data_IF_821617606168
#
_entry.id   IF_821617606168
#
_cell.length_a   1.000
_cell.length_b   1.000
_cell.length_c   1.000
_cell.angle_alpha   90.00
_cell.angle_beta   90.00
_cell.angle_gamma   90.00
#
_symmetry.space_group_name_H-M   'P 1'
#
loop_
_entity.id
_entity.type
_entity.pdbx_description
1 polymer ?
#
# COMPACT_ATOMS: atom_id res chain seq x y z
N UNK A 1 13.94 11.11 -10.05
CA UNK A 1 14.72 10.35 -9.97
C UNK A 1 14.83 10.28 -8.29
N UNK A 2 14.68 10.43 -7.26
CA UNK A 2 15.45 10.50 -6.12
C UNK A 2 13.48 9.79 -5.34
N UNK A 3 12.65 10.05 -5.92
CA UNK A 3 11.38 9.38 -5.42
C UNK A 3 10.85 8.52 -6.03
N UNK A 4 11.41 8.25 -7.46
CA UNK A 4 11.52 6.48 -7.96
C UNK A 4 11.80 5.84 -7.10
N UNK A 5 13.22 6.17 -6.69
CA UNK A 5 14.29 4.98 -5.86
C UNK A 5 13.30 4.68 -4.24
N UNK A 6 13.14 6.03 -4.03
CA UNK A 6 12.07 5.83 -2.81
C UNK A 6 11.49 4.91 -2.94
N UNK A 7 10.63 4.90 -3.79
CA UNK A 7 9.22 4.32 -4.40
C UNK A 7 9.40 2.60 -4.70
N UNK A 8 10.51 2.33 -5.18
CA UNK A 8 10.84 1.28 -5.16
C UNK A 8 11.77 0.32 -3.78
N UNK A 9 12.41 0.98 -3.59
CA UNK A 9 13.11 0.46 -2.39
C UNK A 9 12.09 0.33 -1.11
N UNK A 10 11.60 1.06 -0.95
CA UNK A 10 10.10 1.18 0.38
C UNK A 10 9.41 0.11 0.13
N UNK A 11 8.75 -0.35 -1.42
CA UNK A 11 8.20 -1.48 -1.46
C UNK A 11 8.56 -2.70 -1.48
N UNK A 12 10.12 -2.85 -1.91
CA UNK A 12 10.78 -4.25 -1.52
C UNK A 12 11.13 -4.78 -0.01
N UNK A 13 11.52 -3.29 0.78
CA UNK A 13 11.97 -3.18 2.01
C UNK A 13 10.40 -4.23 2.73
N UNK A 14 9.47 -2.95 2.24
CA UNK A 14 8.40 -3.90 3.12
C UNK A 14 7.91 -5.33 2.77
N UNK A 15 8.24 -5.93 1.25
CA UNK A 15 8.02 -6.98 1.03
C UNK A 15 8.83 -8.45 1.72
N UNK A 16 9.97 -7.38 1.61
CA UNK A 16 11.21 -8.45 2.51
C UNK A 16 11.37 -8.77 4.18
N UNK A 17 10.57 -7.51 4.80
CA UNK A 17 9.92 -7.40 5.92
C UNK A 17 8.64 -8.43 6.44
N UNK A 18 7.74 -8.40 5.21
CA UNK A 18 6.63 -9.13 5.43
C UNK A 18 6.99 -10.79 5.45
N UNK A 19 7.89 -11.06 4.93
CA UNK A 19 8.61 -12.51 4.89
C UNK A 19 9.09 -13.06 6.69
N UNK A 20 9.60 -11.49 6.79
CA UNK A 20 10.28 -12.09 8.47
C UNK A 20 9.31 -11.82 9.30
N UNK A 21 8.40 -11.15 9.53
CA UNK A 21 7.36 -11.18 10.49
C UNK A 21 6.29 -11.51 10.03
N UNK A 22 6.04 -12.53 10.59
CA UNK A 22 4.51 -13.42 10.33
C UNK A 22 3.49 -12.76 11.38
N UNK A 23 3.83 -11.81 11.93
CA UNK A 23 2.56 -11.01 12.77
C UNK A 23 2.31 -9.90 12.31
N UNK A 24 0.54 -10.01 12.58
CA UNK A 24 -0.37 -8.67 11.22
C UNK A 24 -0.24 -7.47 12.00
N UNK A 25 0.23 -7.25 13.81
CA UNK A 25 0.20 -5.99 13.96
C UNK A 25 1.42 -5.02 13.85
N UNK A 26 2.14 -5.86 13.73
CA UNK A 26 4.26 -4.80 13.57
C UNK A 26 3.74 -4.65 12.28
N UNK A 27 3.50 -5.90 11.20
CA UNK A 27 3.64 -5.24 9.73
C UNK A 27 2.14 -4.49 9.35
N UNK A 28 1.28 -3.68 10.50
CA UNK A 28 0.39 -2.90 9.68
C UNK A 28 0.67 -1.70 10.58
N UNK A 29 1.77 -1.32 11.63
CA UNK A 29 2.46 -0.37 11.86
C UNK A 29 3.30 0.46 10.90
N UNK A 30 4.27 -1.20 10.53
CA UNK A 30 5.50 -0.78 9.38
C UNK A 30 4.45 -0.32 8.32
N UNK A 31 3.46 -0.90 7.68
CA UNK A 31 2.76 -0.18 6.61
C UNK A 31 2.27 1.11 6.59
N UNK A 32 1.93 1.39 8.01
CA UNK A 32 1.49 2.64 8.49
C UNK A 32 2.49 4.31 8.13
N UNK A 33 3.75 3.31 8.89
CA UNK A 33 4.20 3.98 9.22
C UNK A 33 5.47 4.76 8.01
N UNK A 34 5.63 3.67 6.86
CA UNK A 34 5.85 3.54 5.26
C UNK A 34 4.98 4.68 4.91
N UNK A 35 3.96 4.82 4.67
CA UNK A 35 3.14 5.60 4.42
C UNK A 35 2.96 7.02 4.85
N UNK A 36 2.73 6.80 6.47
CA UNK A 36 3.46 8.11 6.90
C UNK A 36 4.25 9.20 5.59
N UNK A 37 5.44 7.94 6.24
CA UNK A 37 6.72 8.90 6.00
C UNK A 37 6.53 8.96 4.19
N UNK A 38 6.42 8.34 3.65
CA UNK A 38 6.19 8.55 1.98
C UNK A 38 5.28 9.66 1.47
N UNK A 39 3.91 9.79 1.94
CA UNK A 39 3.59 11.36 1.80
C UNK A 39 4.07 12.47 2.55
N UNK A 40 4.88 11.94 4.06
CA UNK A 40 5.32 13.61 4.33
C UNK A 40 6.50 13.98 3.60
N UNK A 41 7.15 13.01 2.97
CA UNK A 41 8.20 13.52 1.82
C UNK A 41 8.12 13.91 0.84
N UNK A 42 7.13 13.72 0.18
CA UNK A 42 6.88 14.49 -1.26
C UNK A 42 6.45 15.76 -1.07
N UNK A 43 6.42 16.59 -2.06
CA UNK A 43 6.29 18.25 -1.17
C UNK A 43 4.24 18.28 -1.79
N UNK A 44 3.75 17.96 -0.99
CA UNK A 44 1.99 17.77 -0.54
C UNK A 44 1.79 17.80 -2.66
N UNK A 45 1.62 16.72 -3.27
CA UNK A 45 0.87 16.45 -3.95
C UNK A 45 -0.47 16.38 -4.37
N UNK A 46 -0.96 17.34 -4.39
CA UNK A 46 -2.79 16.87 -4.71
C UNK A 46 -3.38 16.16 -4.59
N UNK A 47 -4.12 16.11 -3.40
CA UNK A 47 -4.83 14.15 -3.62
C UNK A 47 -4.34 13.41 -3.72
N UNK A 48 -2.99 12.81 -2.85
CA UNK A 48 -2.63 11.72 -2.50
C UNK A 48 -2.95 11.03 -1.40
N UNK A 49 -3.75 11.82 -0.19
CA UNK A 49 -4.08 11.24 0.72
C UNK A 49 -5.69 10.86 0.32
N UNK A 50 -6.17 11.65 -0.75
CA UNK A 50 -7.51 11.18 -1.37
C UNK A 50 -7.12 9.83 -1.87
N UNK A 51 -6.16 9.91 -2.61
CA UNK A 51 -5.96 8.51 -3.45
C UNK A 51 -5.62 7.22 -2.44
N UNK A 52 -4.97 7.98 -1.44
CA UNK A 52 -4.73 6.65 -0.64
C UNK A 52 -6.19 6.25 0.44
N UNK A 53 -6.62 7.27 0.44
CA UNK A 53 -8.50 6.99 1.31
C UNK A 53 -8.89 6.04 0.43
N UNK A 54 -8.86 5.96 -0.95
CA UNK A 54 -10.12 5.95 -2.00
C UNK A 54 -8.99 4.18 -2.18
N UNK A 55 -7.63 3.90 -2.09
CA UNK A 55 -6.87 2.69 -2.90
C UNK A 55 -7.34 1.96 -1.49
N UNK A 56 -7.59 2.04 0.31
CA UNK A 56 -7.77 1.71 1.14
C UNK A 56 -8.69 1.16 1.09
N UNK A 57 -10.01 1.56 0.79
CA UNK A 57 -11.68 1.34 0.94
C UNK A 57 -11.28 0.09 -0.43
N UNK A 58 -11.21 0.60 -1.47
CA UNK A 58 -11.18 -0.14 -2.60
C UNK A 58 -10.53 -1.57 -2.46
N UNK A 59 -9.12 -1.33 -2.00
CA UNK A 59 -8.44 -2.77 -1.73
C UNK A 59 -9.43 -3.66 -0.31
N UNK A 60 -9.69 -2.74 0.25
CA UNK A 60 -10.33 -3.84 1.66
C UNK A 60 -11.68 -4.54 0.96
N UNK A 61 -12.55 -3.53 0.47
CA UNK A 61 -13.31 -4.02 -0.52
C UNK A 61 -13.55 -5.56 -0.95
N UNK A 62 -12.49 -5.25 -2.06
CA UNK A 62 -11.76 -6.33 -3.00
C UNK A 62 -11.49 -7.30 -2.30
N UNK A 63 -10.87 -6.92 -1.39
CA UNK A 63 -9.75 -8.44 -1.07
C UNK A 63 -11.14 -9.25 0.09
N UNK A 64 -12.53 -8.50 0.61
CA UNK A 64 -13.03 -8.72 1.45
C UNK A 64 -13.82 -10.03 0.25
N UNK A 65 -14.00 -9.63 -0.83
CA UNK A 65 -14.92 -10.17 -1.85
C UNK A 65 -14.20 -11.49 -2.48
N UNK A 66 -12.84 -11.21 -3.12
CA UNK A 66 -11.95 -12.18 -2.99
C UNK A 66 -11.67 -13.53 -1.98
N UNK A 67 -11.87 -12.81 -0.83
CA UNK A 67 -11.83 -13.55 0.42
C UNK A 67 -12.96 -14.51 0.68
N UNK A 68 -14.07 -14.02 0.69
CA UNK A 68 -15.07 -13.91 1.69
C UNK A 68 -16.28 -14.49 0.63
N UNK A 69 -16.38 -13.53 -0.30
CA UNK A 69 -17.43 -14.49 -1.17
C UNK A 69 -17.12 -15.48 -2.63
N UNK A 70 -16.03 -15.06 -3.09
CA UNK A 70 -15.23 -15.58 -4.24
C UNK A 70 -14.37 -16.64 -3.77
N UNK A 71 -14.24 -16.66 -2.42
CA UNK A 71 -12.97 -17.80 -1.74
C UNK A 71 -11.89 -18.09 -2.90
N UNK A 72 -11.47 -16.88 -3.56
CA UNK A 72 -10.12 -17.33 -4.56
C UNK A 72 -8.68 -17.17 -3.66
N UNK A 73 -9.14 -16.39 -2.87
CA UNK A 73 -7.61 -16.09 -1.46
C UNK A 73 -8.25 -16.33 -0.42
N UNK A 74 -7.09 -16.79 0.59
CA UNK A 74 -7.05 -16.97 2.06
C UNK A 74 -6.19 -16.88 2.91
N UNK A 75 -5.96 -15.70 3.67
CA UNK A 75 -4.58 -15.32 4.17
C UNK A 75 -4.97 -15.51 5.84
N UNK A 76 -3.70 -16.64 6.40
CA UNK A 76 -3.92 -17.58 7.78
C UNK A 76 -3.70 -16.68 8.46
N UNK A 77 -4.78 -16.65 9.52
CA UNK A 77 -4.69 -15.57 10.94
C UNK A 77 -4.88 -14.32 10.70
N UNK A 78 -5.82 -14.02 9.56
CA UNK A 78 -6.15 -12.47 9.22
C UNK A 78 -7.23 -12.09 10.19
N UNK A 79 -7.54 -10.76 10.89
CA UNK A 79 -8.24 -10.27 11.70
C UNK A 79 -9.86 -9.20 11.16
N UNK A 80 -9.37 -9.30 10.18
CA UNK A 80 -10.85 -8.50 9.16
C UNK A 80 -11.20 -8.86 8.25
N UNK A 81 -12.43 -8.90 8.73
CA UNK A 81 -13.35 -9.68 7.81
C UNK A 81 -12.40 -10.99 6.81
N UNK A 82 -11.40 -11.75 7.69
CA UNK A 82 -10.74 -12.33 7.06
C UNK A 82 -9.18 -11.89 5.92
N UNK A 83 -9.66 -10.74 6.09
CA UNK A 83 -8.24 -9.95 5.94
C UNK A 83 -7.07 -9.10 6.58
N UNK A 84 -5.77 -9.57 6.27
CA UNK A 84 -5.33 -8.54 7.34
C UNK A 84 -5.03 -7.43 7.13
N UNK A 85 -4.98 -6.44 8.76
CA UNK A 85 -4.83 -5.04 8.60
C UNK A 85 -3.83 -4.05 7.84
N UNK A 86 -2.77 -4.95 7.49
CA UNK A 86 -1.98 -4.33 6.57
C UNK A 86 -2.08 -4.13 5.06
N UNK A 87 -2.95 -5.31 4.92
CA UNK A 87 -3.39 -5.29 3.46
C UNK A 87 -3.94 -4.56 2.84
N UNK A 88 -5.46 -3.70 3.42
CA UNK A 88 -5.79 -2.36 2.79
C UNK A 88 -5.06 -1.14 2.87
N UNK A 89 -4.20 -1.10 4.30
CA UNK A 89 -2.95 -0.26 4.05
C UNK A 89 -2.08 0.03 2.99
N UNK A 90 -1.53 -1.11 2.59
CA UNK A 90 -0.33 -1.54 1.47
C UNK A 90 -1.23 -0.98 -0.17
N UNK A 91 -2.62 -1.38 0.20
CA UNK A 91 -3.34 -1.01 -1.46
C UNK A 91 -3.56 0.65 -1.32
N UNK A 92 -3.80 1.02 -0.11
CA UNK A 92 -3.51 2.56 0.09
C UNK A 92 -2.64 3.13 -0.47
N UNK A 93 -1.28 2.62 0.17
CA UNK A 93 -0.17 2.93 -0.64
C UNK A 93 0.03 3.14 -2.40
N UNK A 94 -0.07 1.64 -2.69
CA UNK A 94 0.15 1.22 -3.89
C UNK A 94 -0.97 2.24 -5.12
N UNK A 95 -1.81 2.70 -4.58
CA UNK A 95 -2.66 4.01 -5.28
C UNK A 95 -1.44 5.16 -5.53
N UNK A 96 -1.36 5.84 -4.47
CA UNK A 96 -0.74 6.88 -4.72
C UNK A 96 0.87 6.35 -5.03
N UNK A 97 1.49 5.31 -5.04
CA UNK A 97 2.54 4.97 -5.83
C UNK A 97 2.73 5.41 -7.07
N UNK A 98 1.42 4.51 -7.71
CA UNK A 98 1.15 4.48 -9.09
C UNK A 98 0.93 5.65 -9.74
N UNK A 99 -0.21 6.40 -9.10
CA UNK A 99 0.23 8.06 -9.11
C UNK A 99 1.26 8.45 -9.74
N UNK A 100 2.50 8.51 -8.75
CA UNK A 100 3.49 8.86 -8.79
C UNK A 100 4.63 8.17 -10.17
N UNK A 101 4.07 7.40 -10.08
CA UNK A 101 5.18 6.53 -11.01
C UNK A 101 4.45 7.36 -12.39
N UNK A 102 3.09 7.54 -12.76
CA UNK A 102 2.92 8.22 -13.93
C UNK A 102 2.85 9.12 -14.11
N UNK A 103 3.11 9.96 -12.68
CA UNK A 103 3.64 11.81 -13.14
C UNK A 103 5.09 11.91 -13.50
N UNK A 104 5.86 11.01 -12.89
CA UNK A 104 7.23 10.61 -13.07
C UNK A 104 7.79 10.12 -14.98
N UNK A 105 6.67 9.01 -14.99
CA UNK A 105 7.09 8.72 -16.70
C UNK A 105 6.77 9.96 -17.57
N UNK A 106 5.46 10.26 -17.04
CA UNK A 106 5.10 11.52 -17.52
C UNK A 106 6.11 13.04 -17.99
N UNK A 107 6.78 12.99 -17.01
CA UNK A 107 7.95 13.93 -16.74
C UNK A 107 9.14 13.65 -17.90
N UNK A 108 9.60 12.31 -17.99
CA UNK A 108 10.44 11.64 -18.81
C UNK A 108 10.05 11.88 -20.43
N UNK A 109 9.29 11.99 -20.98
CA UNK A 109 8.17 12.00 -21.99
C UNK A 109 8.48 13.67 -22.76
N UNK A 110 8.64 14.33 -21.63
CA UNK A 110 8.86 15.72 -22.04
C UNK A 110 9.85 16.28 -22.25
#
# INVERSE_FOLDING_TARGET
>A
MIDFVLIISSLLIFFIVQVTINREIPLTLIAIAMTVFVLSRSNNIEGETFLFIIGLLLGLVIEVALGLILRTQHWEKASFFGVPYWLPVIWGYGFVMIHRVGNIVLEWMR
#
